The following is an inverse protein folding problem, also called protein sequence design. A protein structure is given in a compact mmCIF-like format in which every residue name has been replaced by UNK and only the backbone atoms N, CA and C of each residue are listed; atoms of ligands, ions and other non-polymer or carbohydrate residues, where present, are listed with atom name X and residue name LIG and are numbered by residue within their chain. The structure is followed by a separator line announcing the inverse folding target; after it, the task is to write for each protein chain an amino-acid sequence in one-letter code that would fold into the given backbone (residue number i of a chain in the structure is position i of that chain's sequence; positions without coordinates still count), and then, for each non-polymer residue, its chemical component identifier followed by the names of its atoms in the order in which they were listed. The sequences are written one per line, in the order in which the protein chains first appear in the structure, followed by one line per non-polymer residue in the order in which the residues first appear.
data_IF_439722999245
#
_entry.id   IF_439722999245
#
_cell.length_a   1.000
_cell.length_b   1.000
_cell.length_c   1.000
_cell.angle_alpha   90.00
_cell.angle_beta   90.00
_cell.angle_gamma   90.00
#
_symmetry.space_group_name_H-M   'P 1'
#
loop_
_entity.id
_entity.type
_entity.pdbx_description
1 polymer ?
#
# COMPACT_ATOMS: atom_id res chain seq x y z
N UNK A 1 -3.72 -2.73 -6.37
CA UNK A 1 -2.50 -3.92 -6.48
C UNK A 1 -3.14 -5.20 -5.34
N UNK A 2 -3.54 -4.21 -3.91
CA UNK A 2 -3.57 -5.72 -3.40
C UNK A 2 -5.06 -6.21 -4.28
N UNK A 3 -6.27 -5.38 -4.43
CA UNK A 3 -6.96 -6.47 -5.20
C UNK A 3 -6.85 -7.39 -6.30
N UNK A 4 -5.61 -6.76 -6.79
CA UNK A 4 -5.03 -7.83 -8.31
C UNK A 4 -4.91 -9.50 -7.72
N UNK A 5 -3.97 -9.05 -6.75
CA UNK A 5 -3.40 -10.20 -5.96
C UNK A 5 -4.64 -10.90 -5.53
N UNK A 6 -5.82 -10.53 -4.92
CA UNK A 6 -6.82 -11.25 -4.23
C UNK A 6 -7.46 -11.82 -5.30
N UNK A 7 -7.60 -11.43 -6.22
CA UNK A 7 -8.21 -11.57 -7.19
C UNK A 7 -7.35 -13.26 -8.03
N UNK A 8 -6.12 -12.93 -8.31
CA UNK A 8 -5.19 -14.15 -8.59
C UNK A 8 -5.24 -15.38 -8.02
N UNK A 9 -5.51 -14.76 -6.37
CA UNK A 9 -5.36 -15.78 -5.57
C UNK A 9 -6.45 -16.94 -5.61
N UNK A 10 -7.96 -16.21 -5.38
CA UNK A 10 -9.13 -16.92 -5.75
C UNK A 10 -9.63 -17.40 -7.36
N UNK A 11 -9.11 -16.28 -8.05
CA UNK A 11 -9.48 -17.49 -9.57
C UNK A 11 -8.59 -17.95 -10.40
N UNK A 12 -6.90 -17.68 -9.40
CA UNK A 12 -6.07 -18.73 -10.25
C UNK A 12 -5.86 -18.17 -11.92
N UNK A 13 -5.96 -16.88 -12.02
CA UNK A 13 -5.52 -16.31 -13.29
C UNK A 13 -4.81 -14.52 -13.27
N UNK A 14 -3.51 -14.53 -13.98
CA UNK A 14 -3.10 -13.78 -13.76
C UNK A 14 -3.94 -12.01 -13.88
N UNK A 15 -3.73 -11.31 -13.58
CA UNK A 15 -3.88 -9.80 -13.73
C UNK A 15 -3.54 -8.64 -14.08
N UNK A 16 -3.26 -8.36 -15.35
CA UNK A 16 -1.70 -7.28 -15.66
C UNK A 16 -2.70 -5.98 -15.81
N UNK A 17 -3.86 -5.79 -16.18
CA UNK A 17 -4.65 -4.15 -16.03
C UNK A 17 -5.42 -3.87 -14.74
N UNK A 18 -5.34 -3.18 -14.27
CA UNK A 18 -5.65 -2.26 -13.08
C UNK A 18 -7.02 -0.60 -13.57
N UNK A 19 -7.41 -0.14 -12.72
CA UNK A 19 -7.91 1.16 -13.06
C UNK A 19 -8.27 1.59 -11.40
N UNK A 20 -8.48 2.70 -11.50
CA UNK A 20 -9.04 3.99 -10.54
C UNK A 20 -10.16 4.88 -11.22
N UNK A 21 -10.68 4.67 -10.50
CA UNK A 21 -12.22 5.79 -11.25
C UNK A 21 -12.24 7.16 -10.52
N UNK A 22 -12.06 8.00 -10.75
CA UNK A 22 -12.06 9.36 -10.03
C UNK A 22 -13.30 10.14 -10.53
N UNK A 23 -14.39 9.94 -9.85
CA UNK A 23 -15.85 10.45 -9.88
C UNK A 23 -15.48 11.63 -9.95
N UNK A 24 -15.18 12.41 -9.22
CA UNK A 24 -15.35 13.82 -9.79
C UNK A 24 -14.94 14.43 -11.00
N UNK A 25 -13.71 13.67 -11.76
CA UNK A 25 -13.92 13.91 -12.73
C UNK A 25 -14.25 13.27 -14.19
N UNK A 26 -15.12 12.37 -13.40
CA UNK A 26 -15.67 10.96 -14.24
C UNK A 26 -14.45 10.42 -15.13
N UNK A 27 -13.44 10.32 -14.82
CA UNK A 27 -12.36 9.54 -15.71
C UNK A 27 -11.95 8.25 -15.04
N UNK A 28 -11.49 7.41 -16.02
CA UNK A 28 -10.84 6.17 -15.88
C UNK A 28 -9.47 5.79 -15.92
N UNK A 29 -8.87 6.23 -14.80
CA UNK A 29 -7.11 5.87 -15.26
C UNK A 29 -6.63 4.13 -14.93
N UNK A 30 -6.45 4.15 -16.39
CA UNK A 30 -6.12 2.57 -16.58
C UNK A 30 -4.58 2.59 -16.13
N UNK A 31 -4.47 1.70 -15.37
CA UNK A 31 -2.22 1.23 -15.64
C UNK A 31 -2.16 0.08 -15.79
N UNK A 32 -1.00 -0.41 -16.03
CA UNK A 32 -0.40 -1.73 -16.17
C UNK A 32 -0.10 -2.31 -14.49
N UNK A 33 -0.43 -3.44 -14.67
CA UNK A 33 0.09 -4.31 -13.43
C UNK A 33 1.10 -5.10 -13.46
N UNK A 34 2.48 -4.76 -13.42
CA UNK A 34 3.28 -5.81 -13.84
C UNK A 34 3.52 -6.61 -12.19
N UNK A 35 4.27 -7.35 -12.75
CA UNK A 35 4.43 -8.87 -11.52
C UNK A 35 5.38 -7.73 -10.68
N UNK A 36 6.46 -7.23 -10.73
CA UNK A 36 7.41 -6.70 -10.21
C UNK A 36 6.53 -5.61 -9.16
N UNK A 37 5.74 -4.74 -9.48
CA UNK A 37 4.55 -4.30 -8.33
C UNK A 37 4.05 -5.23 -7.23
N UNK A 38 3.40 -5.93 -7.77
CA UNK A 38 2.89 -6.97 -7.07
C UNK A 38 3.72 -8.23 -5.72
N UNK A 39 4.65 -8.17 -6.62
CA UNK A 39 6.22 -8.66 -5.51
C UNK A 39 6.31 -7.57 -4.75
N UNK A 40 6.76 -6.32 -4.74
CA UNK A 40 7.05 -5.70 -3.71
C UNK A 40 5.74 -5.03 -2.84
N UNK A 41 4.50 -5.18 -2.96
CA UNK A 41 3.40 -5.65 -2.49
C UNK A 41 3.27 -6.20 -1.73
N UNK A 42 3.85 -7.58 -1.95
CA UNK A 42 3.92 -8.70 -0.68
C UNK A 42 5.14 -8.52 0.23
N UNK A 43 6.42 -8.24 -0.09
CA UNK A 43 7.23 -7.88 0.67
C UNK A 43 6.95 -6.90 1.77
N UNK A 44 5.92 -5.96 1.20
CA UNK A 44 5.34 -5.14 2.15
C UNK A 44 4.65 -5.32 3.04
N UNK A 45 3.57 -6.03 2.63
CA UNK A 45 2.86 -6.91 3.40
C UNK A 45 3.60 -7.98 4.55
N UNK A 46 4.47 -8.46 4.38
CA UNK A 46 5.68 -9.12 5.12
C UNK A 46 6.04 -8.17 6.17
N UNK A 47 6.83 -6.98 5.72
CA UNK A 47 7.30 -6.29 6.47
C UNK A 47 6.31 -5.45 7.71
N UNK A 48 4.92 -5.04 7.29
CA UNK A 48 4.06 -4.89 8.04
C UNK A 48 4.21 -6.19 8.88
N UNK A 49 3.52 -7.30 8.72
CA UNK A 49 3.29 -8.93 9.85
C UNK A 49 4.18 -8.42 10.39
N UNK A 50 5.71 -8.43 10.03
CA UNK A 50 7.11 -8.31 10.95
C UNK A 50 7.01 -7.45 12.24
N UNK A 51 6.45 -6.15 11.83
CA UNK A 51 7.06 -5.23 12.51
C UNK A 51 5.93 -5.39 13.79
N UNK A 52 4.52 -5.77 13.24
CA UNK A 52 3.08 -6.01 14.24
C UNK A 52 4.01 -7.34 15.04
N UNK A 53 4.38 -8.40 14.63
CA UNK A 53 4.99 -9.71 15.43
C UNK A 53 6.22 -9.23 16.76
N UNK A 54 6.86 -8.36 15.82
CA UNK A 54 8.33 -7.97 16.72
C UNK A 54 8.01 -6.42 17.61
N UNK A 55 6.54 -6.31 17.29
CA UNK A 55 6.27 -4.80 18.14
C UNK A 55 7.27 -3.68 17.91
N UNK A 56 7.58 -3.82 16.74
CA UNK A 56 8.81 -2.64 16.14
C UNK A 56 7.64 -1.55 15.75
N UNK A 57 8.06 0.04 16.17
CA UNK A 57 7.68 1.01 15.31
C UNK A 57 8.35 1.34 13.80
N UNK A 58 8.20 1.63 12.70
CA UNK A 58 8.64 1.75 11.49
C UNK A 58 9.82 2.82 11.76
N UNK A 59 9.96 3.22 10.57
CA UNK A 59 11.31 4.41 10.73
C UNK A 59 10.57 5.40 10.44
N UNK A 60 10.93 6.46 10.21
CA UNK A 60 10.29 7.93 10.16
C UNK A 60 10.02 7.92 8.66
N UNK A 61 8.63 8.48 8.35
CA UNK A 61 8.51 8.94 6.99
C UNK A 61 9.68 9.61 6.34
N UNK A 62 9.93 9.82 5.12
CA UNK A 62 10.99 10.44 4.17
C UNK A 62 10.38 12.15 3.91
N UNK A 63 8.82 11.75 4.54
CA UNK A 63 8.12 13.13 3.51
C UNK A 63 7.31 14.11 4.52
N UNK A 64 7.83 14.72 5.84
CA UNK A 64 7.03 15.17 7.11
C UNK A 64 5.33 15.72 6.86
N UNK A 65 5.35 15.97 5.45
CA UNK A 65 4.18 16.50 5.32
C UNK A 65 3.32 15.27 5.36
N UNK A 66 3.16 14.16 5.20
CA UNK A 66 2.33 13.00 5.76
C UNK A 66 2.49 12.93 7.31
N UNK A 67 2.61 13.33 8.13
CA UNK A 67 2.55 13.75 9.39
C UNK A 67 1.31 14.04 10.36
N UNK A 68 1.44 15.56 8.74
CA UNK A 68 0.31 16.43 9.47
C UNK A 68 -0.99 16.23 9.69
N UNK A 69 -1.32 15.20 8.97
CA UNK A 69 -2.98 14.79 8.87
C UNK A 69 -2.49 13.10 9.72
N UNK A 70 -1.77 12.71 10.11
CA UNK A 70 -1.48 11.19 10.71
C UNK A 70 -2.15 11.36 11.76
N UNK A 71 -3.40 10.36 12.27
CA UNK A 71 -3.82 10.29 13.53
C UNK A 71 -3.09 9.42 14.36
N UNK A 72 -1.86 9.01 14.30
CA UNK A 72 -1.01 8.45 14.99
C UNK A 72 0.27 9.47 15.45
N UNK A 73 0.20 10.63 14.74
CA UNK A 73 1.58 11.41 15.12
C UNK A 73 1.75 11.58 17.29
N UNK A 74 0.83 11.30 17.89
CA UNK A 74 0.95 11.76 19.14
C UNK A 74 0.91 10.46 19.85
N UNK A 75 1.39 9.37 19.25
CA UNK A 75 2.00 7.87 19.46
C UNK A 75 2.96 7.71 18.66
N UNK A 76 3.13 8.35 17.55
CA UNK A 76 4.57 8.10 17.33
C UNK A 76 5.80 8.72 17.92
N UNK A 77 6.77 8.06 18.19
CA UNK A 77 8.19 8.65 18.70
C UNK A 77 9.22 9.25 17.97
N UNK A 78 8.83 10.00 16.56
CA UNK A 78 9.65 10.37 15.50
C UNK A 78 9.08 11.42 15.65
N UNK A 79 8.01 12.22 16.12
CA UNK A 79 7.55 13.91 16.09
C UNK A 79 7.81 14.38 17.14
N UNK A 80 8.80 15.03 16.82
CA UNK A 80 9.08 16.47 17.67
C UNK A 80 8.26 17.46 17.77
#
# INVERSE_FOLDING_TARGET
MGYAIILEDVYNRNVDKGFVYLIPKEDAVVFDLTGKVKEETKNLLDDIRKMIHCQQIPPPVNSPAKCLDCEYRNFCGDVL
#
